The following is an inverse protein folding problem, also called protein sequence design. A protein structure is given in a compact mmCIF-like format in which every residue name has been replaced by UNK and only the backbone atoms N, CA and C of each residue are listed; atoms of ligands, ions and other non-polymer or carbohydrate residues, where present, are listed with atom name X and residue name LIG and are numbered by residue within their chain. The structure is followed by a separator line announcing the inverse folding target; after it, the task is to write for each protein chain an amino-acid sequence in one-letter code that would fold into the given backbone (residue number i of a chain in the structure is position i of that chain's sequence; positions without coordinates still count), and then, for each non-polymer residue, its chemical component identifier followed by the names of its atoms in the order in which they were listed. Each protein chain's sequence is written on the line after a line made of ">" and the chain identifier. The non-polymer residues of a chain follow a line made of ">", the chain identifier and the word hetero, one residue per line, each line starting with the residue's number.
data_IF_439123250256
#
_entry.id   IF_439123250256
#
_cell.length_a   1.000
_cell.length_b   1.000
_cell.length_c   1.000
_cell.angle_alpha   90.00
_cell.angle_beta   90.00
_cell.angle_gamma   90.00
#
_symmetry.space_group_name_H-M   'P 1'
#
loop_
_entity.id
_entity.type
_entity.pdbx_description
1 polymer ?
#
# COMPACT_ATOMS: atom_id res chain seq x y z
N UNK A 1 -36.27 -9.43 -12.57
CA UNK A 1 -36.27 -8.51 -14.08
C UNK A 1 -35.46 -7.70 -14.06
N UNK A 2 -34.40 -8.29 -13.99
CA UNK A 2 -32.91 -6.72 -14.37
C UNK A 2 -31.94 -7.47 -14.63
N UNK A 3 -32.07 -8.58 -15.52
CA UNK A 3 -31.05 -9.54 -15.65
C UNK A 3 -30.58 -10.01 -17.09
N UNK A 4 -31.45 -8.88 -17.68
CA UNK A 4 -31.37 -9.04 -19.43
C UNK A 4 -31.33 -7.64 -19.84
N UNK A 5 -30.31 -6.71 -20.22
CA UNK A 5 -30.13 -5.86 -20.86
C UNK A 5 -28.81 -4.82 -20.38
N UNK A 6 -27.54 -4.94 -21.06
CA UNK A 6 -26.27 -4.52 -21.19
C UNK A 6 -25.22 -5.90 -21.57
N UNK A 7 -25.36 -6.17 -22.68
CA UNK A 7 -24.16 -7.09 -23.11
C UNK A 7 -23.72 -6.05 -24.46
N UNK A 8 -22.80 -5.71 -24.79
CA UNK A 8 -22.45 -4.92 -25.69
C UNK A 8 -22.03 -2.94 -25.27
N UNK A 9 -20.98 -3.38 -24.28
CA UNK A 9 -19.67 -2.03 -24.95
C UNK A 9 -18.62 -2.83 -23.85
N UNK A 10 -17.60 -4.09 -24.68
CA UNK A 10 -16.83 -4.51 -24.10
C UNK A 10 -15.54 -2.97 -24.11
N UNK A 11 -15.78 -2.71 -23.07
CA UNK A 11 -14.01 -2.37 -22.68
C UNK A 11 -13.36 -3.30 -21.89
N UNK A 12 -12.65 -4.63 -22.96
CA UNK A 12 -11.86 -4.86 -22.58
C UNK A 12 -10.47 -3.76 -22.19
N UNK A 13 -10.43 -3.79 -20.76
CA UNK A 13 -8.82 -3.29 -20.50
C UNK A 13 -8.06 -4.32 -20.94
N UNK A 14 -7.65 -4.69 -22.46
CA UNK A 14 -6.53 -5.10 -22.92
C UNK A 14 -5.45 -4.51 -22.80
N UNK A 15 -5.24 -4.45 -21.22
CA UNK A 15 -3.61 -3.54 -21.14
C UNK A 15 -2.71 -4.22 -22.21
N UNK A 16 -2.92 -3.99 -23.56
CA UNK A 16 -1.79 -4.27 -24.60
C UNK A 16 -1.36 -2.40 -24.35
N UNK A 17 0.19 -2.50 -24.69
CA UNK A 17 0.56 -1.51 -25.04
C UNK A 17 0.33 -0.93 -26.48
N UNK A 18 -0.47 0.64 -26.70
CA UNK A 18 -0.40 1.43 -27.64
C UNK A 18 1.10 2.00 -27.34
N UNK A 19 1.03 2.24 -28.97
CA UNK A 19 2.12 3.29 -29.29
C UNK A 19 1.87 4.49 -28.70
N UNK A 20 2.88 5.27 -27.67
CA UNK A 20 2.49 6.13 -26.95
C UNK A 20 2.44 6.18 -25.34
N UNK A 21 1.96 4.90 -25.01
CA UNK A 21 1.80 4.70 -23.23
C UNK A 21 2.93 5.19 -22.48
N UNK A 22 3.21 5.14 -20.91
CA UNK A 22 4.63 5.06 -20.08
C UNK A 22 4.71 3.97 -20.11
N UNK A 23 5.93 3.30 -20.27
CA UNK A 23 6.51 1.74 -20.43
C UNK A 23 6.19 1.54 -18.65
N UNK A 24 6.41 2.60 -17.99
CA UNK A 24 6.41 2.01 -16.71
C UNK A 24 4.83 1.57 -16.17
N UNK A 25 3.73 1.60 -16.87
CA UNK A 25 2.39 0.74 -16.57
C UNK A 25 2.52 -0.70 -16.57
N UNK A 26 3.53 -0.95 -17.25
CA UNK A 26 3.40 -2.50 -17.61
C UNK A 26 4.81 -2.64 -16.52
N UNK A 27 5.21 -2.72 -16.20
CA UNK A 27 6.54 -2.88 -15.23
C UNK A 27 6.17 -3.14 -13.67
N UNK A 28 7.00 -4.33 -13.34
CA UNK A 28 7.33 -4.79 -11.92
C UNK A 28 8.11 -3.33 -11.46
N UNK A 29 8.27 -3.47 -9.79
CA UNK A 29 8.56 -2.23 -9.35
C UNK A 29 10.25 -2.55 -9.69
N UNK A 30 10.75 -3.92 -9.82
CA UNK A 30 12.40 -3.87 -10.44
C UNK A 30 12.61 -3.81 -11.86
N UNK A 31 11.32 -3.29 -12.83
CA UNK A 31 11.49 -3.79 -13.62
C UNK A 31 11.66 -2.02 -14.15
N UNK A 32 10.77 -1.13 -13.06
CA UNK A 32 10.58 0.53 -13.10
C UNK A 32 12.05 1.07 -12.45
N UNK A 33 12.71 0.67 -11.32
CA UNK A 33 13.86 0.85 -11.10
C UNK A 33 15.10 0.45 -11.79
N UNK A 34 14.75 -0.22 -12.83
CA UNK A 34 16.18 -0.93 -13.69
C UNK A 34 15.87 0.48 -14.75
N UNK A 35 14.76 0.07 -15.30
CA UNK A 35 14.50 1.29 -16.40
C UNK A 35 15.37 2.70 -16.15
N UNK A 36 15.10 2.95 -15.02
CA UNK A 36 15.70 4.47 -14.09
C UNK A 36 17.46 4.70 -14.43
N UNK A 37 17.64 3.01 -14.40
CA UNK A 37 19.11 3.48 -14.64
C UNK A 37 20.08 2.43 -12.92
N UNK A 38 18.86 2.24 -12.08
CA UNK A 38 19.60 2.29 -10.78
C UNK A 38 19.62 0.44 -10.68
N UNK A 39 20.59 0.02 -10.00
CA UNK A 39 20.63 -1.63 -9.52
C UNK A 39 19.15 -1.72 -8.78
N UNK A 40 18.85 -2.46 -8.89
CA UNK A 40 17.54 -3.54 -7.87
C UNK A 40 17.47 -4.98 -7.82
N UNK A 41 17.61 -5.03 -6.38
CA UNK A 41 16.96 -6.49 -6.06
C UNK A 41 16.00 -7.17 -5.56
N UNK A 42 15.61 -8.17 -5.66
CA UNK A 42 14.51 -8.72 -5.14
C UNK A 42 15.10 -9.38 -3.98
N UNK A 43 14.44 -9.55 -2.75
CA UNK A 43 13.96 -10.24 -2.15
C UNK A 43 12.96 -10.84 -1.18
N UNK A 44 12.80 -11.93 -0.40
CA UNK A 44 11.54 -12.28 0.31
C UNK A 44 11.77 -12.96 1.67
N UNK A 45 11.02 -12.82 2.63
CA UNK A 45 11.03 -13.61 3.97
C UNK A 45 9.67 -13.84 4.15
N UNK A 46 10.13 -15.19 5.20
CA UNK A 46 8.86 -15.56 5.27
C UNK A 46 8.90 -15.10 7.16
N UNK A 47 7.10 -14.59 7.10
CA UNK A 47 6.73 -15.03 8.91
C UNK A 47 6.51 -15.52 9.54
N UNK A 48 6.39 -15.83 10.77
CA UNK A 48 6.59 -16.87 11.60
C UNK A 48 4.57 -17.35 11.23
N UNK A 49 3.47 -16.99 10.79
CA UNK A 49 2.24 -17.02 10.35
C UNK A 49 1.99 -17.97 8.92
N UNK A 50 3.11 -17.40 8.06
CA UNK A 50 3.41 -18.14 6.86
C UNK A 50 3.86 -17.74 5.62
N UNK A 51 3.37 -16.26 5.65
CA UNK A 51 3.40 -15.56 4.67
C UNK A 51 4.53 -15.15 4.11
N UNK A 52 5.04 -14.86 2.95
CA UNK A 52 6.02 -14.60 1.89
C UNK A 52 5.98 -13.31 1.04
N UNK A 53 6.77 -12.05 2.04
CA UNK A 53 6.39 -11.21 2.21
C UNK A 53 7.49 -11.04 0.63
N UNK A 54 7.76 -9.34 -0.20
CA UNK A 54 8.68 -9.87 -1.37
C UNK A 54 8.75 -8.29 -0.27
N UNK A 55 10.24 -8.09 -0.94
CA UNK A 55 10.69 -6.63 -0.81
C UNK A 55 11.91 -6.18 -1.81
N UNK A 56 11.59 -4.61 -2.16
CA UNK A 56 12.95 -4.72 -3.42
C UNK A 56 13.50 -3.55 -2.53
N UNK A 57 14.81 -3.47 -3.30
CA UNK A 57 16.23 -3.43 -2.52
C UNK A 57 16.88 -1.88 -3.88
N UNK A 58 17.36 -1.02 -3.51
CA UNK A 58 18.11 0.00 -4.24
C UNK A 58 19.35 0.01 -3.46
N UNK A 59 20.37 -0.66 -3.72
CA UNK A 59 21.68 -1.06 -3.05
C UNK A 59 22.32 0.09 -2.91
N UNK A 60 22.62 1.23 -3.98
CA UNK A 60 23.06 2.79 -4.33
C UNK A 60 22.54 3.34 -5.15
N UNK A 61 22.69 4.80 -4.80
CA UNK A 61 22.43 5.35 -6.14
C UNK A 61 23.21 5.34 -7.59
N UNK A 62 22.86 5.83 -8.60
CA UNK A 62 23.18 6.36 -10.12
C UNK A 62 24.24 7.13 -9.96
N UNK A 63 23.87 8.51 -8.97
CA UNK A 63 24.18 10.17 -9.02
C UNK A 63 24.34 10.16 -7.79
N UNK A 64 25.41 11.20 -6.84
CA UNK A 64 25.81 11.31 -6.20
C UNK A 64 26.78 10.98 -5.32
N UNK A 65 26.34 10.58 -3.66
CA UNK A 65 27.30 10.08 -2.73
C UNK A 65 27.86 8.92 -2.92
N UNK A 66 28.77 7.77 -3.07
CA UNK A 66 29.40 7.18 -2.90
C UNK A 66 29.66 6.62 -1.57
N UNK A 67 29.30 6.82 -0.42
CA UNK A 67 30.49 6.17 0.73
C UNK A 67 30.60 4.73 1.07
N UNK A 68 31.98 4.38 1.73
CA UNK A 68 32.02 3.38 1.75
C UNK A 68 31.36 2.27 2.94
N UNK A 69 30.93 3.04 3.75
CA UNK A 69 29.43 2.54 4.42
C UNK A 69 27.80 3.38 4.30
N UNK A 70 27.14 2.93 3.77
CA UNK A 70 25.93 3.07 3.64
C UNK A 70 24.52 2.88 4.38
N UNK A 71 24.13 3.76 5.00
CA UNK A 71 23.26 3.61 6.19
C UNK A 71 22.18 3.09 5.50
N UNK A 72 21.21 2.35 6.25
CA UNK A 72 19.73 1.94 5.76
C UNK A 72 18.60 2.35 5.80
N UNK A 73 17.94 2.79 4.77
CA UNK A 73 16.59 3.43 5.40
C UNK A 73 15.18 2.58 4.98
N UNK A 74 14.47 2.14 5.55
CA UNK A 74 13.25 1.11 5.16
C UNK A 74 11.88 2.40 5.08
N UNK A 75 11.21 1.22 3.36
CA UNK A 75 9.85 2.38 3.41
C UNK A 75 9.22 1.49 3.29
N UNK A 76 7.79 2.12 4.18
CA UNK A 76 6.47 0.90 4.24
C UNK A 76 5.74 1.63 3.67
N UNK A 77 4.91 1.10 2.75
CA UNK A 77 3.62 2.05 2.04
C UNK A 77 3.02 1.92 3.10
N UNK A 78 1.50 2.76 2.29
CA UNK A 78 -0.27 3.20 2.99
C UNK A 78 -1.09 1.71 2.59
N UNK A 79 -2.24 1.82 3.10
CA UNK A 79 -3.14 0.72 3.13
C UNK A 79 -3.31 0.73 1.26
N UNK A 80 -3.51 -0.16 0.49
CA UNK A 80 -3.81 -0.61 -0.89
C UNK A 80 -2.61 -0.10 -1.80
N UNK A 81 -1.66 -0.12 -0.91
CA UNK A 81 -0.61 -0.15 -1.93
C UNK A 81 0.89 -1.09 -1.43
N UNK A 82 1.92 -0.56 -2.67
CA UNK A 82 2.98 -1.18 -2.69
C UNK A 82 4.37 0.07 -2.70
N UNK A 83 5.45 -1.16 -2.92
CA UNK A 83 7.20 -0.48 -3.14
C UNK A 83 6.55 0.50 -4.29
N UNK A 84 5.56 0.61 -5.59
CA UNK A 84 5.78 1.98 -6.40
C UNK A 84 5.56 2.89 -5.43
N UNK A 85 4.94 3.21 -4.91
CA UNK A 85 4.65 3.93 -3.98
C UNK A 85 5.97 4.89 -3.70
N UNK A 86 6.64 4.39 -3.36
CA UNK A 86 8.64 5.43 -3.44
C UNK A 86 8.89 5.80 -4.80
N UNK A 87 8.71 4.72 -5.78
CA UNK A 87 9.45 5.11 -7.33
C UNK A 87 8.73 5.26 -8.18
N UNK A 88 7.30 5.65 -8.57
CA UNK A 88 7.00 6.13 -9.48
C UNK A 88 6.76 7.36 -10.02
N UNK A 89 7.51 8.35 -9.69
CA UNK A 89 8.35 9.55 -10.19
C UNK A 89 9.11 9.39 -10.69
N UNK A 90 9.47 10.62 -11.18
CA UNK A 90 10.95 10.59 -12.44
C UNK A 90 11.87 10.99 -11.04
N UNK A 91 12.77 10.13 -11.47
CA UNK A 91 14.26 10.68 -10.32
C UNK A 91 15.07 11.84 -10.67
N UNK A 92 14.43 12.76 -11.34
CA UNK A 92 15.44 13.96 -12.31
C UNK A 92 14.98 15.15 -11.74
N UNK A 93 14.16 14.88 -10.96
CA UNK A 93 13.31 16.60 -10.68
C UNK A 93 14.21 17.04 -9.13
N UNK A 94 15.25 16.55 -8.62
CA UNK A 94 16.58 17.23 -7.55
C UNK A 94 17.49 17.72 -8.55
N UNK A 95 17.78 17.74 -9.62
CA UNK A 95 18.93 17.74 -10.48
C UNK A 95 19.01 19.04 -11.18
N UNK A 96 18.03 19.88 -10.92
CA UNK A 96 17.82 21.25 -12.11
C UNK A 96 17.15 22.18 -11.81
N UNK A 97 17.75 23.17 -10.94
CA UNK A 97 17.25 24.40 -10.77
C UNK A 97 16.15 24.88 -10.15
N UNK A 98 15.90 24.60 -8.87
CA UNK A 98 14.69 25.47 -8.20
C UNK A 98 14.24 24.27 -7.10
N UNK A 99 14.63 24.22 -6.15
CA UNK A 99 14.22 23.26 -4.94
C UNK A 99 12.70 24.21 -4.61
N UNK A 100 11.77 24.22 -5.38
CA UNK A 100 10.21 24.77 -4.37
C UNK A 100 10.32 23.90 -3.85
N UNK A 101 10.25 24.48 -2.55
CA UNK A 101 9.45 23.43 -1.41
C UNK A 101 8.07 22.80 -1.78
N UNK A 102 7.68 23.31 -2.63
CA UNK A 102 6.00 22.40 -2.93
C UNK A 102 5.87 21.56 -3.98
N UNK A 103 6.77 20.79 -4.37
CA UNK A 103 6.65 19.42 -4.93
C UNK A 103 7.36 18.32 -4.17
N UNK A 104 7.39 17.67 -2.85
CA UNK A 104 7.83 16.86 -1.92
C UNK A 104 6.73 15.81 -2.18
N UNK A 105 6.87 15.11 -3.49
CA UNK A 105 6.05 14.02 -4.08
C UNK A 105 6.66 12.76 -3.23
N UNK A 106 6.10 12.02 -2.65
CA UNK A 106 6.74 10.59 -1.90
C UNK A 106 7.28 9.80 -3.10
N UNK A 107 6.37 9.96 -3.80
CA UNK A 107 7.01 8.64 -4.39
C UNK A 107 7.82 8.91 -5.76
N UNK A 108 9.17 9.33 -5.44
CA UNK A 108 10.50 9.54 -6.20
C UNK A 108 11.40 9.41 -4.26
N UNK A 109 11.11 9.08 -3.22
CA UNK A 109 11.78 8.84 -2.36
C UNK A 109 12.84 8.49 -2.51
N UNK A 110 12.56 7.24 -3.00
CA UNK A 110 13.73 5.54 -3.04
C UNK A 110 14.51 6.30 -3.67
N UNK A 111 14.41 6.73 -4.53
CA UNK A 111 15.63 7.29 -6.19
C UNK A 111 16.31 8.47 -5.27
N UNK A 112 15.92 9.73 -4.47
CA UNK A 112 16.50 10.50 -3.62
C UNK A 112 17.57 9.70 -2.59
N UNK A 113 17.20 8.89 -1.88
CA UNK A 113 17.88 8.04 -0.65
C UNK A 113 19.18 7.11 -1.32
N UNK A 114 18.68 6.55 -2.37
CA UNK A 114 19.92 5.79 -2.80
C UNK A 114 21.20 6.94 -3.70
N UNK A 115 20.41 7.94 -4.00
CA UNK A 115 21.55 9.56 -4.62
C UNK A 115 22.31 10.18 -3.49
N UNK A 116 21.65 9.42 -2.42
CA UNK A 116 22.16 10.25 -1.04
C UNK A 116 23.13 9.51 -0.31
N UNK A 117 23.17 8.40 -1.20
CA UNK A 117 24.09 7.47 -0.33
C UNK A 117 23.72 6.35 0.70
N UNK A 118 21.74 6.37 0.88
CA UNK A 118 21.74 5.49 1.42
C UNK A 118 21.37 3.99 0.88
N UNK A 119 21.53 2.78 1.88
CA UNK A 119 20.95 1.39 0.88
C UNK A 119 19.74 1.60 1.36
N UNK A 120 19.00 1.29 0.21
CA UNK A 120 17.14 1.44 0.13
C UNK A 120 16.42 0.21 0.05
N UNK A 121 15.69 0.57 1.04
CA UNK A 121 14.56 -1.26 1.40
C UNK A 121 13.55 -0.78 1.27
N UNK A 122 11.99 -1.48 0.47
CA UNK A 122 11.15 -1.12 0.62
C UNK A 122 9.94 -2.63 0.72
N UNK A 123 9.29 -1.97 2.02
CA UNK A 123 8.25 -3.42 2.44
C UNK A 123 7.23 -3.65 1.32
N UNK A 124 6.61 -4.89 1.17
CA UNK A 124 5.32 -5.01 0.84
C UNK A 124 4.61 -5.65 1.83
N UNK A 125 3.70 -5.15 2.52
CA UNK A 125 2.87 -5.80 3.42
C UNK A 125 1.97 -7.35 2.79
N UNK A 126 1.62 -8.42 3.05
CA UNK A 126 0.93 -9.51 3.22
C UNK A 126 -0.56 -9.53 2.36
N UNK A 127 -0.71 -9.99 1.14
CA UNK A 127 -2.06 -9.82 0.28
C UNK A 127 -1.36 -8.75 -0.32
N UNK A 128 -0.83 -7.46 -0.89
CA UNK A 128 -0.44 -7.04 -2.08
C UNK A 128 0.26 -7.83 -3.09
N UNK A 129 0.17 -6.78 -3.90
CA UNK A 129 1.16 -7.40 -5.41
C UNK A 129 2.36 -8.24 -5.40
N UNK A 130 2.97 -7.90 -4.41
CA UNK A 130 4.43 -8.39 -4.05
C UNK A 130 4.35 -9.42 -3.02
N UNK A 131 3.33 -9.67 -2.09
CA UNK A 131 3.58 -10.70 -0.88
C UNK A 131 2.04 -11.32 -1.16
N UNK A 132 1.65 -11.74 -1.90
CA UNK A 132 0.67 -12.83 -1.98
C UNK A 132 1.05 -14.39 -2.45
N UNK A 133 2.17 -14.75 -1.60
CA UNK A 133 2.27 -16.23 -1.66
C UNK A 133 2.62 -16.54 0.09
N UNK A 134 2.33 -17.54 0.41
CA UNK A 134 2.24 -18.61 1.51
C UNK A 134 2.49 -19.63 1.91
N UNK A 135 3.31 -20.20 2.68
CA UNK A 135 3.99 -21.56 2.52
C UNK A 135 2.63 -22.86 2.92
N UNK A 136 1.72 -22.73 3.06
CA UNK A 136 0.73 -24.05 3.07
C UNK A 136 -1.00 -23.33 2.59
N UNK A 137 -1.04 -21.87 1.81
CA UNK A 137 -2.07 -21.36 1.42
C UNK A 137 -2.47 -20.49 -0.14
N UNK A 138 -2.87 -20.78 -0.41
CA UNK A 138 -2.95 -19.97 -1.93
C UNK A 138 -4.32 -18.69 -1.71
N UNK A 139 -3.97 -17.56 -2.55
CA UNK A 139 -4.77 -16.64 -2.63
C UNK A 139 -6.09 -17.03 -2.93
N UNK A 140 -6.56 -18.30 -3.52
CA UNK A 140 -7.60 -18.78 -3.61
C UNK A 140 -8.24 -19.29 -2.27
N UNK A 141 -7.68 -19.52 -1.27
CA UNK A 141 -8.38 -20.04 -0.30
C UNK A 141 -8.73 -18.70 0.81
N UNK A 142 -9.98 -18.93 1.31
CA UNK A 142 -10.45 -17.94 2.63
C UNK A 142 -9.32 -17.38 3.17
N UNK A 143 -8.81 -18.59 3.96
CA UNK A 143 -7.93 -18.66 5.05
C UNK A 143 -6.48 -17.57 5.01
N UNK A 144 -6.37 -17.23 3.29
CA UNK A 144 -5.23 -16.53 3.11
C UNK A 144 -5.39 -14.95 3.15
N UNK A 145 -6.43 -15.02 3.52
CA UNK A 145 -6.80 -12.85 3.43
C UNK A 145 -8.06 -13.05 5.21
N UNK A 146 -7.57 -14.26 6.25
CA UNK A 146 -7.66 -13.77 7.17
C UNK A 146 -6.69 -12.76 8.35
N UNK A 147 -6.64 -11.70 7.74
CA UNK A 147 -5.72 -10.61 8.06
C UNK A 147 -6.14 -9.39 7.74
N UNK A 148 -5.56 -8.56 8.97
CA UNK A 148 -5.65 -7.08 9.30
C UNK A 148 -4.60 -6.38 9.34
N UNK A 149 -4.08 -5.29 9.71
CA UNK A 149 -2.92 -4.31 9.89
C UNK A 149 -2.36 -5.14 11.14
N UNK A 150 -3.11 -5.28 12.14
CA UNK A 150 -2.68 -6.47 13.02
C UNK A 150 -1.51 -7.40 12.86
N UNK A 151 -1.87 -8.03 12.12
CA UNK A 151 -0.83 -9.69 11.62
C UNK A 151 -0.17 -8.27 10.82
N UNK A 152 0.06 -7.17 10.00
CA UNK A 152 1.37 -6.78 9.76
C UNK A 152 2.03 -5.96 10.89
N UNK A 153 1.39 -5.56 11.92
CA UNK A 153 2.45 -5.12 12.77
C UNK A 153 3.05 -6.28 13.45
N UNK A 154 2.44 -7.44 13.72
CA UNK A 154 2.87 -8.82 14.39
C UNK A 154 4.08 -9.30 14.02
N UNK A 155 3.61 -9.78 12.87
CA UNK A 155 4.59 -10.50 11.74
C UNK A 155 5.01 -9.98 10.80
N UNK A 156 4.50 -9.29 9.86
CA UNK A 156 5.14 -8.44 8.88
C UNK A 156 6.40 -7.59 9.32
N UNK A 157 5.91 -6.64 9.89
CA UNK A 157 7.06 -5.59 10.39
C UNK A 157 8.34 -6.19 10.98
N UNK A 158 7.93 -7.23 11.86
CA UNK A 158 9.48 -7.71 12.57
C UNK A 158 10.32 -8.56 11.46
N UNK A 159 9.45 -9.02 10.47
CA UNK A 159 9.99 -10.03 10.10
C UNK A 159 11.11 -9.44 8.98
N UNK A 160 10.21 -8.17 8.23
CA UNK A 160 10.99 -7.68 7.14
C UNK A 160 12.08 -6.84 7.71
N UNK A 161 12.31 -6.21 9.08
CA UNK A 161 13.27 -5.38 9.51
C UNK A 161 14.14 -6.62 9.98
N UNK A 162 13.81 -7.53 10.44
CA UNK A 162 15.14 -8.31 10.82
C UNK A 162 15.57 -9.11 9.94
N UNK A 163 15.49 -9.30 8.31
CA UNK A 163 15.97 -10.12 7.35
C UNK A 163 16.75 -8.43 7.24
N UNK A 164 16.35 -7.49 7.18
CA UNK A 164 16.99 -6.29 6.02
C UNK A 164 18.48 -6.11 7.04
N UNK A 165 18.36 -6.51 8.60
CA UNK A 165 19.38 -6.42 9.80
C UNK A 165 20.01 -7.28 9.66
N UNK A 166 19.67 -8.57 9.35
CA UNK A 166 20.75 -9.75 9.41
C UNK A 166 21.00 -9.31 7.74
N UNK A 167 20.94 -9.11 6.57
CA UNK A 167 21.44 -9.04 5.35
C UNK A 167 22.77 -8.07 4.81
N UNK A 168 22.14 -7.07 5.92
CA UNK A 168 22.85 -5.69 5.90
C UNK A 168 24.13 -5.55 6.96
N UNK A 169 23.79 -6.44 7.65
CA UNK A 169 24.76 -6.37 9.24
C UNK A 169 24.65 -5.53 10.22
N UNK A 170 23.53 -4.34 9.72
CA UNK A 170 23.26 -3.59 10.56
C UNK A 170 22.82 -3.42 12.33
N UNK A 171 22.52 -2.84 13.09
CA UNK A 171 21.90 -3.03 14.16
C UNK A 171 20.99 -2.24 14.28
N UNK A 172 20.89 -1.20 13.62
CA UNK A 172 19.30 -0.51 13.21
C UNK A 172 19.43 0.44 12.08
N UNK A 173 18.15 0.51 11.72
CA UNK A 173 17.76 1.58 10.40
C UNK A 173 16.54 2.65 10.37
N UNK A 174 16.72 3.30 9.39
CA UNK A 174 16.27 4.50 9.63
C UNK A 174 14.60 4.27 8.52
N UNK A 175 13.62 4.34 9.54
CA UNK A 175 12.10 3.36 9.09
C UNK A 175 11.36 5.23 8.56
N UNK A 176 10.95 4.98 7.40
CA UNK A 176 9.83 5.66 6.68
C UNK A 176 8.54 4.95 6.56
N UNK A 177 7.36 5.82 7.02
CA UNK A 177 6.07 5.16 6.92
C UNK A 177 5.00 6.38 6.43
N UNK A 178 4.29 5.66 5.44
CA UNK A 178 3.17 6.31 4.95
C UNK A 178 2.11 5.85 5.47
N UNK A 179 1.04 6.49 5.62
CA UNK A 179 -0.45 5.84 6.01
C UNK A 179 -0.57 5.31 6.89
N UNK A 180 -1.08 3.78 6.46
CA UNK A 180 -1.00 2.47 7.37
C UNK A 180 0.75 2.36 7.87
N UNK A 181 1.56 2.17 7.27
CA UNK A 181 3.19 1.66 7.79
C UNK A 181 3.79 2.97 8.72
N UNK A 182 2.64 3.83 8.84
CA UNK A 182 3.09 4.35 10.33
C UNK A 182 1.96 4.32 11.29
N UNK A 183 1.04 3.51 10.98
CA UNK A 183 -0.09 2.79 11.81
C UNK A 183 0.69 1.52 12.60
N UNK A 184 1.38 0.78 11.63
CA UNK A 184 2.01 -0.64 12.23
C UNK A 184 3.13 0.07 12.91
N UNK A 185 3.58 1.09 12.39
CA UNK A 185 5.04 0.92 13.28
C UNK A 185 4.78 1.69 14.79
N UNK A 186 3.69 2.70 14.75
CA UNK A 186 2.94 3.42 15.90
C UNK A 186 2.80 1.90 17.01
N UNK A 187 1.51 1.16 16.12
CA UNK A 187 1.30 -0.21 17.06
C UNK A 187 2.45 -0.98 17.85
N UNK A 188 3.76 -1.04 17.08
CA UNK A 188 4.73 -2.25 16.72
C UNK A 188 5.52 -1.33 18.24
N UNK A 189 5.94 -0.38 18.12
CA UNK A 189 6.95 0.62 19.24
C UNK A 189 6.03 0.54 20.36
N UNK A 190 4.71 0.71 20.41
CA UNK A 190 3.67 0.42 21.72
C UNK A 190 3.51 -0.70 22.25
N UNK A 191 3.21 -1.74 22.12
CA UNK A 191 3.21 -2.90 22.10
C UNK A 191 4.50 -4.15 22.51
N UNK A 192 5.97 -3.87 21.41
CA UNK A 192 6.95 -4.29 21.73
C UNK A 192 7.82 -2.74 22.01
N UNK A 193 8.20 -2.68 22.70
CA UNK A 193 8.91 -1.82 23.21
C UNK A 193 10.66 -2.02 22.86
N UNK A 194 10.69 -3.86 23.12
CA UNK A 194 12.00 -4.22 22.78
C UNK A 194 12.71 -3.95 21.50
N UNK A 195 11.41 -3.61 20.41
CA UNK A 195 11.69 -3.48 18.90
C UNK A 195 12.53 -2.25 18.64
N UNK A 196 12.22 -1.11 19.40
CA UNK A 196 12.42 0.45 19.33
C UNK A 196 14.14 0.26 19.09
N UNK A 197 15.40 -0.69 20.04
CA UNK A 197 16.41 -0.23 19.34
C UNK A 197 16.87 -0.79 18.05
N UNK A 198 15.80 -1.27 17.17
CA UNK A 198 16.38 -1.55 16.04
C UNK A 198 15.80 -0.64 14.88
N UNK A 199 15.29 0.38 15.67
CA UNK A 199 14.59 1.99 14.50
C UNK A 199 15.80 3.30 14.99
N UNK A 200 16.62 3.60 14.04
CA UNK A 200 17.38 4.94 14.78
C UNK A 200 16.48 6.06 14.25
N UNK A 201 15.78 6.06 13.57
CA UNK A 201 14.48 7.31 13.70
C UNK A 201 13.40 7.03 12.63
N UNK A 202 12.21 7.23 13.43
CA UNK A 202 10.80 6.87 12.63
C UNK A 202 10.51 8.20 11.56
N UNK A 203 10.49 8.48 10.54
CA UNK A 203 9.61 9.16 9.48
C UNK A 203 8.59 9.09 9.05
N UNK A 204 7.60 9.65 10.08
CA UNK A 204 5.85 9.34 9.59
C UNK A 204 5.24 10.49 8.52
N UNK A 205 5.20 10.40 7.31
CA UNK A 205 4.29 11.21 6.23
C UNK A 205 2.73 10.07 6.36
N UNK A 206 1.68 10.97 6.38
CA UNK A 206 0.42 11.25 6.75
C UNK A 206 0.14 9.78 8.18
N UNK A 207 0.88 10.50 9.16
CA UNK A 207 0.75 9.25 10.30
C UNK A 207 -0.67 9.41 10.44
N UNK A 208 -1.30 7.59 10.77
CA UNK A 208 -2.33 7.03 11.33
C UNK A 208 -2.23 6.81 12.90
N UNK A 209 -2.75 7.89 13.93
CA UNK A 209 -2.51 7.45 14.91
C UNK A 209 -4.25 7.08 15.75
N UNK A 210 -5.08 7.92 14.75
CA UNK A 210 -6.47 7.61 15.25
C UNK A 210 -7.34 8.49 13.70
N UNK A 211 -8.36 7.42 13.27
CA UNK A 211 -9.05 7.87 12.46
C UNK A 211 -10.36 8.26 12.42
N UNK A 212 -10.68 8.94 13.64
CA UNK A 212 -11.94 9.23 14.50
C UNK A 212 -12.65 10.54 14.05
N UNK A 213 -11.95 11.45 13.05
CA UNK A 213 -12.29 12.45 12.28
C UNK A 213 -12.17 12.06 10.96
N UNK A 214 -11.74 11.07 10.45
CA UNK A 214 -11.35 11.11 8.60
C UNK A 214 -12.42 11.28 8.11
N UNK A 215 -12.15 11.79 7.50
CA UNK A 215 -13.65 11.71 5.92
C UNK A 215 -12.90 11.41 4.47
N UNK A 216 -13.72 11.18 3.67
CA UNK A 216 -13.36 10.16 2.84
C UNK A 216 -14.30 9.40 2.79
N UNK A 217 -14.03 8.06 1.61
CA UNK A 217 -14.81 6.70 1.07
C UNK A 217 -14.94 6.18 2.39
N UNK A 218 -14.32 6.07 3.60
CA UNK A 218 -14.12 5.27 4.62
C UNK A 218 -14.97 5.80 5.44
N UNK A 219 -15.14 7.47 5.94
CA UNK A 219 -16.65 7.90 6.45
C UNK A 219 -17.85 7.46 5.84
N UNK A 220 -17.94 7.74 4.74
CA UNK A 220 -19.31 7.57 4.18
C UNK A 220 -19.63 6.12 3.90
N UNK A 221 -18.98 5.30 3.88
CA UNK A 221 -18.94 3.43 3.86
C UNK A 221 -19.65 3.31 5.81
N UNK A 222 -19.01 3.97 6.41
CA UNK A 222 -19.32 3.83 8.19
C UNK A 222 -20.89 4.88 8.21
N UNK A 223 -21.30 5.79 7.31
CA UNK A 223 -21.95 6.78 7.99
C UNK A 223 -23.36 6.12 6.88
N UNK A 224 -23.21 4.76 5.96
CA UNK A 224 -24.16 4.31 4.86
C UNK A 224 -24.75 3.23 5.54
N UNK A 225 -23.45 2.33 6.03
CA UNK A 225 -23.73 0.78 5.94
C UNK A 225 -23.15 0.20 7.68
N UNK A 226 -22.73 0.92 8.63
CA UNK A 226 -22.03 0.41 9.87
C UNK A 226 -20.32 0.10 9.26
N UNK A 227 -20.32 -0.49 10.46
CA UNK A 227 -19.26 -1.70 10.72
C UNK A 227 -19.49 -3.19 10.33
N UNK A 228 -20.71 -3.43 10.41
CA UNK A 228 -21.87 -4.46 9.62
C UNK A 228 -20.68 -6.01 9.22
N UNK A 229 -19.70 -6.67 9.87
CA UNK A 229 -18.82 -7.48 9.31
C UNK A 229 -19.68 -7.96 8.11
N UNK A 230 -20.83 -9.35 8.46
CA UNK A 230 -21.63 -9.78 7.77
C UNK A 230 -21.99 -9.19 6.12
N UNK A 231 -21.81 -7.50 6.53
CA UNK A 231 -22.89 -7.30 5.04
C UNK A 231 -21.27 -7.12 4.23
N UNK A 232 -20.22 -6.81 5.16
CA UNK A 232 -18.91 -6.45 3.74
C UNK A 232 -18.72 -7.65 3.37
N UNK A 233 -18.86 -8.55 3.84
CA UNK A 233 -18.55 -10.14 3.59
C UNK A 233 -19.47 -10.55 2.49
N UNK A 234 -21.13 -9.86 2.67
CA UNK A 234 -21.76 -10.63 1.32
C UNK A 234 -21.41 -9.85 0.37
N UNK A 235 -20.99 -8.35 0.49
CA UNK A 235 -20.84 -7.58 -0.53
C UNK A 235 -19.37 -7.89 -0.94
N UNK A 236 -18.55 -7.83 -0.34
CA UNK A 236 -17.17 -8.25 -1.15
C UNK A 236 -16.26 -9.25 -0.61
N UNK A 237 -16.84 -10.26 -0.12
CA UNK A 237 -16.46 -11.45 0.11
C UNK A 237 -15.41 -11.57 0.78
N UNK A 238 -14.84 -12.98 1.52
CA UNK A 238 -13.97 -13.06 2.46
C UNK A 238 -12.24 -13.02 2.33
N UNK A 239 -12.38 -12.86 1.01
CA UNK A 239 -10.99 -12.86 -0.27
C UNK A 239 -10.44 -11.44 0.20
N UNK A 240 -9.46 -11.22 -1.68
CA UNK A 240 -8.99 -9.96 -1.61
C UNK A 240 -10.35 -9.25 -1.41
N UNK A 241 -10.28 -7.68 -1.12
CA UNK A 241 -10.88 -6.45 -0.72
C UNK A 241 -10.88 -6.31 -2.97
N UNK A 242 -12.15 -5.93 -3.26
CA UNK A 242 -12.14 -5.63 -4.73
C UNK A 242 -11.20 -6.42 -5.47
N UNK A 243 -11.20 -7.76 -5.37
CA UNK A 243 -10.55 -7.84 -6.97
C UNK A 243 -10.87 -8.03 -8.31
N UNK A 244 -10.05 -7.91 -8.91
CA UNK A 244 -10.46 -7.74 -10.52
C UNK A 244 -11.75 -8.90 -10.92
N UNK A 245 -12.62 -8.92 -10.37
CA UNK A 245 -13.52 -9.81 -10.71
C UNK A 245 -14.94 -9.21 -11.57
N UNK A 246 -16.11 -9.42 -11.65
CA UNK A 246 -17.10 -8.99 -12.25
C UNK A 246 -18.12 -8.10 -11.36
N UNK A 247 -18.06 -8.40 -10.08
CA UNK A 247 -18.85 -7.53 -8.91
C UNK A 247 -17.75 -6.15 -8.90
N UNK A 248 -17.21 -6.08 -9.31
CA UNK A 248 -15.44 -5.07 -8.58
C UNK A 248 -15.93 -4.47 -9.81
N UNK A 249 -16.19 -4.90 -11.18
CA UNK A 249 -15.96 -4.29 -12.47
C UNK A 249 -17.32 -3.90 -12.66
N UNK A 250 -18.26 -4.37 -12.48
CA UNK A 250 -19.76 -3.51 -12.10
C UNK A 250 -19.68 -2.33 -10.95
N UNK A 251 -19.35 -2.54 -10.22
CA UNK A 251 -18.95 -1.32 -8.77
C UNK A 251 -18.17 0.16 -9.78
N UNK A 252 -17.12 -0.71 -10.63
CA UNK A 252 -16.27 0.71 -10.96
C UNK A 252 -17.17 1.07 -12.29
N UNK A 253 -18.18 0.24 -13.37
CA UNK A 253 -18.34 1.22 -14.26
C UNK A 253 -19.73 1.53 -13.65
N UNK A 254 -19.91 1.69 -12.55
CA UNK A 254 -20.93 2.20 -11.37
C UNK A 254 -20.65 3.96 -11.38
N UNK A 255 -19.19 3.76 -10.53
CA UNK A 255 -18.62 4.59 -10.16
C UNK A 255 -18.22 5.21 -11.20
N UNK A 256 -17.23 5.04 -12.05
CA UNK A 256 -16.08 5.55 -13.05
C UNK A 256 -16.72 5.48 -14.22
N UNK A 257 -17.66 4.80 -15.08
CA UNK A 257 -18.25 4.67 -16.31
C UNK A 257 -18.46 5.51 -17.39
N UNK A 258 -17.83 5.72 -18.49
CA UNK A 258 -17.98 7.07 -19.57
C UNK A 258 -18.91 7.82 -19.56
N UNK A 259 -20.00 7.80 -18.86
CA UNK A 259 -20.61 8.82 -18.78
C UNK A 259 -20.64 10.57 -17.84
N UNK A 260 -20.80 11.28 -18.17
CA UNK A 260 -20.27 12.70 -17.51
C UNK A 260 -20.72 12.66 -16.20
N UNK A 261 -21.66 11.94 -15.98
CA UNK A 261 -22.11 11.49 -13.88
C UNK A 261 -21.11 10.60 -13.64
N UNK A 262 -20.40 9.73 -14.50
CA UNK A 262 -19.44 8.62 -13.84
C UNK A 262 -18.37 9.52 -13.79
N UNK A 263 -18.05 10.05 -14.71
CA UNK A 263 -16.73 11.11 -14.93
C UNK A 263 -16.48 11.34 -13.41
N UNK A 264 -17.79 12.33 -13.26
CA UNK A 264 -17.73 13.23 -11.81
C UNK A 264 -17.74 11.99 -10.61
N UNK A 265 -18.53 11.36 -10.65
CA UNK A 265 -18.19 10.43 -9.58
C UNK A 265 -16.79 9.31 -9.32
N UNK A 266 -16.09 9.49 -10.84
CA UNK A 266 -14.41 8.34 -10.55
C UNK A 266 -13.84 9.78 -9.93
N UNK A 267 -13.54 11.02 -10.12
CA UNK A 267 -12.99 12.02 -9.70
C UNK A 267 -13.54 12.31 -8.56
N UNK A 268 -14.80 12.65 -8.54
CA UNK A 268 -15.07 12.09 -6.31
C UNK A 268 -14.48 11.61 -5.81
N UNK A 269 -14.88 10.04 -5.96
CA UNK A 269 -13.84 8.99 -5.43
C UNK A 269 -12.61 8.70 -5.04
N UNK A 270 -11.76 9.24 -6.06
CA UNK A 270 -10.91 9.93 -6.49
C UNK A 270 -10.50 11.07 -4.96
N UNK A 271 -11.01 11.66 -4.97
CA UNK A 271 -10.73 13.02 -4.11
C UNK A 271 -10.88 12.63 -2.76
N UNK A 272 -12.03 11.39 -2.82
CA UNK A 272 -12.58 11.03 -1.27
C UNK A 272 -11.34 9.96 -0.87
N UNK A 273 -10.75 9.33 -1.73
CA UNK A 273 -9.87 8.58 -1.19
C UNK A 273 -8.30 9.08 -1.08
N UNK A 274 -7.89 10.36 -1.72
CA UNK A 274 -6.28 10.82 -1.92
C UNK A 274 -6.79 12.44 -1.67
N UNK A 275 -7.49 13.25 -1.15
CA UNK A 275 -7.75 14.29 -0.95
C UNK A 275 -8.08 15.16 -2.01
N UNK A 276 -8.84 16.81 -1.69
CA UNK A 276 -9.03 17.58 -2.32
C UNK A 276 -8.15 18.47 -3.47
N UNK A 277 -6.97 18.50 -2.89
CA UNK A 277 -5.94 19.49 -3.06
C UNK A 277 -4.98 18.52 -4.40
N UNK A 278 -5.59 17.38 -5.41
CA UNK A 278 -4.71 16.40 -6.20
C UNK A 278 -4.86 17.57 -7.11
N UNK A 279 -5.56 18.25 -8.00
CA UNK A 279 -5.33 18.98 -9.20
C UNK A 279 -3.67 19.48 -9.41
N UNK A 280 -3.27 20.17 -8.11
CA UNK A 280 -2.15 21.09 -8.24
C UNK A 280 -0.94 20.87 -7.64
N UNK A 281 -0.85 19.30 -7.07
CA UNK A 281 0.31 18.65 -6.45
C UNK A 281 0.31 17.19 -6.94
N UNK A 282 0.33 17.24 -7.89
CA UNK A 282 -0.21 15.33 -9.25
C UNK A 282 0.25 15.68 -10.24
N UNK A 283 1.68 14.51 -11.28
CA UNK A 283 1.30 15.10 -12.22
C UNK A 283 0.95 14.37 -13.12
N UNK A 284 -0.48 14.55 -13.57
CA UNK A 284 -1.05 14.19 -14.39
C UNK A 284 -0.40 13.90 -15.29
N UNK A 285 0.34 13.59 -15.90
CA UNK A 285 1.01 13.18 -16.86
C UNK A 285 1.23 11.43 -16.76
N UNK A 286 1.29 11.45 -15.44
CA UNK A 286 1.39 10.02 -15.10
C UNK A 286 0.54 9.19 -14.12
N UNK A 287 -0.41 10.08 -14.36
CA UNK A 287 -1.70 9.26 -13.95
C UNK A 287 -2.06 7.90 -14.16
N UNK A 288 -1.72 7.69 -15.26
CA UNK A 288 -1.90 5.79 -15.65
C UNK A 288 -1.17 5.03 -15.34
N UNK A 289 0.25 5.51 -15.17
CA UNK A 289 1.20 5.13 -14.32
C UNK A 289 0.78 4.61 -12.60
N UNK A 290 0.20 5.61 -11.88
CA UNK A 290 -0.37 5.38 -10.57
C UNK A 290 -1.70 4.64 -10.65
N UNK A 291 -2.19 4.57 -11.39
CA UNK A 291 -3.42 3.73 -11.35
C UNK A 291 -3.47 2.69 -11.92
N UNK A 292 -2.45 1.97 -12.74
CA UNK A 292 -2.20 0.47 -13.28
C UNK A 292 -1.01 0.60 -11.71
N UNK A 293 -0.38 0.59 -10.90
CA UNK A 293 0.00 -0.23 -9.58
C UNK A 293 -0.87 0.10 -8.33
N UNK A 294 -1.73 0.73 -8.79
CA UNK A 294 -2.98 1.15 -7.08
C UNK A 294 -4.40 1.19 -7.63
N UNK A 295 -5.11 0.23 -6.57
CA UNK A 295 -4.49 -0.44 -5.42
C UNK A 295 -4.00 -2.01 -5.72
N UNK A 296 -3.14 -1.94 -5.10
CA UNK A 296 -2.13 -2.94 -5.07
C UNK A 296 -2.58 -4.47 -4.14
N UNK A 297 -3.72 -4.15 -3.35
CA UNK A 297 -4.28 -5.43 -3.09
C UNK A 297 -4.53 -5.57 -1.18
N UNK A 298 -5.36 -5.38 -0.80
CA UNK A 298 -5.37 -6.17 1.03
C UNK A 298 -6.20 -6.90 0.85
N UNK A 299 -7.15 -7.63 2.25
CA UNK A 299 -8.09 -8.19 2.60
C UNK A 299 -9.53 -7.44 3.26
N UNK A 300 -10.54 -8.11 2.58
CA UNK A 300 -11.69 -7.43 3.18
C UNK A 300 -11.31 -6.91 4.63
N UNK A 301 -11.02 -8.35 5.62
CA UNK A 301 -10.68 -8.17 7.08
C UNK A 301 -10.22 -6.90 7.40
N UNK A 302 -9.16 -6.46 6.62
CA UNK A 302 -8.26 -4.75 6.55
C UNK A 302 -8.91 -4.29 6.32
N UNK A 303 -10.05 -4.18 5.71
CA UNK A 303 -11.22 -2.82 5.00
C UNK A 303 -11.98 -2.71 6.74
N UNK A 304 -12.56 -4.02 7.09
CA UNK A 304 -12.90 -3.60 7.79
C UNK A 304 -12.68 -3.50 9.52
N UNK A 305 -10.99 -3.51 9.60
CA UNK A 305 -10.48 -3.05 10.78
C UNK A 305 -10.98 -1.59 10.66
N UNK A 306 -10.43 -1.47 9.28
CA UNK A 306 -10.67 0.42 8.84
C UNK A 306 -12.15 1.01 9.42
N UNK A 307 -12.50 0.74 9.19
CA UNK A 307 -14.16 1.31 9.60
C UNK A 307 -14.40 0.74 10.70
N UNK A 308 -13.76 -0.33 11.56
CA UNK A 308 -14.31 -0.48 12.91
C UNK A 308 -13.45 1.04 13.34
N UNK A 309 -12.32 1.09 13.07
CA UNK A 309 -11.41 2.08 14.11
C UNK A 309 -12.56 3.56 13.37
N UNK A 310 -13.11 3.60 12.25
CA UNK A 310 -13.66 5.13 12.24
C UNK A 310 -15.01 5.14 12.67
N UNK A 311 -15.80 4.07 13.02
CA UNK A 311 -17.18 3.97 13.63
C UNK A 311 -16.77 4.28 15.19
N UNK A 312 -15.58 3.05 16.19
CA UNK A 312 -15.57 3.56 17.39
C UNK A 312 -14.65 4.72 17.43
N UNK A 313 -13.82 5.47 16.73
CA UNK A 313 -12.78 6.45 16.96
C UNK A 313 -11.55 6.21 17.50
N UNK A 314 -11.75 5.19 18.05
CA UNK A 314 -10.01 4.26 18.58
C UNK A 314 -9.05 3.15 17.88
N UNK A 315 -8.70 3.16 18.09
CA UNK A 315 -7.00 2.13 17.90
C UNK A 315 -6.83 0.81 18.07
N UNK A 316 -7.81 0.10 18.47
CA UNK A 316 -8.38 -1.08 19.09
C UNK A 316 -7.37 -2.04 18.29
N UNK A 317 -7.51 -3.58 18.38
CA UNK A 317 -7.35 -4.30 18.18
C UNK A 317 -8.45 -5.16 17.00
N UNK A 318 -8.66 -5.57 16.10
CA UNK A 318 -9.77 -6.11 15.05
C UNK A 318 -10.95 -6.86 16.26
N UNK A 319 -12.08 -6.38 16.07
CA UNK A 319 -13.14 -7.05 16.46
C UNK A 319 -13.55 -7.68 15.41
N UNK A 320 -13.78 -9.10 15.84
CA UNK A 320 -14.33 -10.46 15.18
C UNK A 320 -15.60 -10.53 15.68
N UNK A 321 -16.37 -9.79 16.12
CA UNK A 321 -17.74 -9.58 16.22
C UNK A 321 -18.13 -10.15 17.51
N UNK A 322 -17.60 -10.93 18.17
CA UNK A 322 -18.00 -11.85 19.46
C UNK A 322 -17.01 -11.82 20.48
N UNK A 323 -17.51 -11.49 21.85
CA UNK A 323 -16.47 -12.15 23.08
C UNK A 323 -15.90 -13.01 22.73
N UNK A 324 -16.61 -14.15 22.22
CA UNK A 324 -16.11 -15.49 22.51
C UNK A 324 -14.52 -16.00 21.21
N UNK A 325 -15.34 -14.83 19.80
CA UNK A 325 -14.10 -15.13 19.13
C UNK A 325 -12.98 -13.69 19.21
N UNK A 326 -13.05 -12.83 19.74
CA UNK A 326 -12.14 -12.04 20.41
C UNK A 326 -11.35 -12.61 21.40
N UNK A 327 -12.23 -13.51 22.51
CA UNK A 327 -11.26 -14.04 23.66
C UNK A 327 -10.27 -15.03 22.62
N UNK A 328 -10.91 -16.20 21.58
CA UNK A 328 -10.01 -17.25 20.91
C UNK A 328 -8.52 -16.40 20.68
N UNK A 329 -8.29 -14.73 20.05
CA UNK A 329 -7.55 -14.30 19.14
C UNK A 329 -6.48 -13.46 20.71
N UNK A 330 -7.32 -13.11 21.47
CA UNK A 330 -6.65 -11.96 22.22
C UNK A 330 -5.93 -12.35 23.88
N UNK A 331 -6.83 -13.51 24.03
CA UNK A 331 -7.41 -13.97 25.38
C UNK A 331 -8.20 -13.01 26.32
#
# INVERSE_FOLDING_TARGET
>A
MLLAVILLSIFSFSWGQKPGDDPEIFMTATEMIKYWGYPSEDHSAATEDGYILGMHRIPNGISGVNPSCRPVVFMQHGLESDTISWIANLPGQSAGSHFECSYFTIMYLGFVFADAGFDVWMGNARGNTYSKKHVNLTSEDEKFWEFSWDQMEQYDLGTMIDYVLEKTGEKSLYYIGHSQGTLTMFSKLSLDPSFAPKIKKFFALAPVGSVAHIQGSLHELVDRFGDEAELYYELFGSGEFLPNDMVTQLIAEWVCGTTEKGEDRCDNVLFQIMGPEMSDNFNKTRTEVYLSHNPAGTSTQNILHWLQMVEKGTVSRFDYGTTKLNYKHYG
#
